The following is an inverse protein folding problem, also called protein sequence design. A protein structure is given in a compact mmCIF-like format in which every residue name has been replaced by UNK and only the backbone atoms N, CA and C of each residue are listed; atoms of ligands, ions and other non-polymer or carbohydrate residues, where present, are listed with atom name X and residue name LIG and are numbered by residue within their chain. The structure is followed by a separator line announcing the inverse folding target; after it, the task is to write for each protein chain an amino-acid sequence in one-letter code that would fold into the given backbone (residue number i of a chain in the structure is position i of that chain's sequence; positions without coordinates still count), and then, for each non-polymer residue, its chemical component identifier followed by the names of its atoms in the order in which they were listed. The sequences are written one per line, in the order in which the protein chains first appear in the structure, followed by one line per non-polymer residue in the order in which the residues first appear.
data_IF_844608957113
#
_entry.id   IF_844608957113
#
_cell.length_a   1.000
_cell.length_b   1.000
_cell.length_c   1.000
_cell.angle_alpha   90.00
_cell.angle_beta   90.00
_cell.angle_gamma   90.00
#
_symmetry.space_group_name_H-M   'P 1'
#
loop_
_entity.id
_entity.type
_entity.pdbx_description
1 polymer ?
#
# COMPACT_ATOMS: atom_id res chain seq x y z
N UNK A 1 -16.06 1.42 7.59
CA UNK A 1 -14.70 1.99 8.50
C UNK A 1 -14.57 0.42 9.25
N UNK A 2 -13.10 0.17 8.65
CA UNK A 2 -12.44 -1.57 9.95
C UNK A 2 -11.52 -0.65 10.18
N UNK A 3 -10.80 -0.83 11.67
CA UNK A 3 -9.92 -0.06 12.24
C UNK A 3 -9.38 -1.68 13.36
N UNK A 4 -8.09 -1.45 13.96
CA UNK A 4 -7.66 -2.61 15.24
C UNK A 4 -7.18 -1.74 16.47
N UNK A 5 -7.61 -2.08 17.55
CA UNK A 5 -6.96 -1.14 18.65
C UNK A 5 -5.37 -1.63 18.82
N UNK A 6 -4.68 -0.85 19.26
CA UNK A 6 -3.22 -1.31 19.83
C UNK A 6 -2.88 -0.24 20.78
N UNK A 7 -2.72 -0.26 21.96
CA UNK A 7 -2.01 0.71 23.02
C UNK A 7 -2.96 1.84 22.83
N UNK A 8 -4.46 1.66 23.13
CA UNK A 8 -4.91 3.41 23.57
C UNK A 8 -4.94 3.96 21.99
N UNK A 9 -4.47 3.38 20.92
CA UNK A 9 -4.21 3.78 19.30
C UNK A 9 -5.47 3.16 18.63
N UNK A 10 -5.75 3.65 17.77
CA UNK A 10 -6.87 3.31 16.73
C UNK A 10 -6.39 3.00 15.30
N UNK A 11 -5.85 2.26 14.46
CA UNK A 11 -5.57 2.09 13.20
C UNK A 11 -6.59 1.60 12.34
N UNK A 12 -6.77 2.31 11.68
CA UNK A 12 -7.45 2.15 10.56
C UNK A 12 -7.03 1.18 9.50
N UNK A 13 -7.46 0.20 9.02
CA UNK A 13 -7.25 -0.62 8.01
C UNK A 13 -7.48 -0.43 6.77
N UNK A 14 -8.58 -0.68 6.88
CA UNK A 14 -9.50 -0.22 5.62
C UNK A 14 -11.38 0.30 5.89
N UNK A 15 -11.52 0.76 4.80
CA UNK A 15 -13.11 0.76 4.68
C UNK A 15 -13.85 -0.27 3.28
N UNK A 16 -15.21 -1.19 3.97
CA UNK A 16 -15.37 -1.56 2.88
C UNK A 16 -16.68 -1.34 2.58
N UNK A 17 -16.25 -1.13 1.10
CA UNK A 17 -17.22 -0.71 0.60
C UNK A 17 -19.01 -1.53 -0.09
N UNK A 18 -19.87 -0.83 -1.03
CA UNK A 18 -21.43 -1.84 -1.00
C UNK A 18 -20.78 -3.01 -1.98
N UNK A 19 -21.33 -3.90 -1.39
CA UNK A 19 -21.32 -5.39 -2.52
C UNK A 19 -19.87 -6.04 -1.74
N UNK A 20 -19.26 -5.69 -0.59
CA UNK A 20 -17.92 -6.29 0.14
C UNK A 20 -18.07 -6.50 1.57
N UNK A 21 -17.34 -7.62 1.56
CA UNK A 21 -17.28 -8.20 3.25
C UNK A 21 -15.89 -7.91 3.81
N UNK A 22 -15.59 -7.52 4.66
CA UNK A 22 -14.84 -7.65 5.83
C UNK A 22 -13.91 -8.86 6.06
N UNK A 23 -12.70 -9.08 5.26
CA UNK A 23 -11.81 -10.13 5.20
C UNK A 23 -11.35 -10.68 6.55
N UNK A 24 -11.05 -9.69 7.10
CA UNK A 24 -10.77 -9.95 8.57
C UNK A 24 -12.08 -10.25 9.59
N UNK A 25 -13.21 -10.17 9.87
CA UNK A 25 -14.31 -10.55 9.83
C UNK A 25 -14.66 -12.48 9.30
N UNK A 26 -14.39 -12.31 8.34
CA UNK A 26 -14.82 -13.39 7.75
C UNK A 26 -13.45 -14.37 8.05
N UNK A 27 -12.20 -14.09 7.83
CA UNK A 27 -11.16 -14.92 8.46
C UNK A 27 -11.35 -15.44 9.74
N UNK A 28 -11.77 -14.40 10.79
CA UNK A 28 -12.45 -15.03 12.68
C UNK A 28 -13.52 -16.18 12.14
N UNK A 29 -14.67 -16.08 11.04
CA UNK A 29 -15.58 -16.69 11.35
C UNK A 29 -14.79 -18.30 10.47
N UNK A 30 -13.98 -18.12 9.80
CA UNK A 30 -13.47 -19.41 9.05
C UNK A 30 -12.32 -20.26 10.51
N UNK A 31 -12.14 -19.35 11.33
CA UNK A 31 -11.11 -20.19 12.15
C UNK A 31 -11.72 -20.43 13.63
N UNK A 32 -13.15 -19.85 13.35
CA UNK A 32 -14.11 -19.79 14.94
C UNK A 32 -13.46 -19.17 16.11
N UNK A 33 -13.19 -17.89 15.85
CA UNK A 33 -12.42 -17.12 16.80
C UNK A 33 -13.33 -15.97 16.40
N UNK A 34 -13.28 -14.85 17.89
CA UNK A 34 -13.61 -13.82 17.56
C UNK A 34 -12.87 -12.70 16.43
N UNK A 35 -13.47 -11.80 16.09
CA UNK A 35 -12.99 -11.08 15.11
C UNK A 35 -11.50 -10.39 15.98
N UNK A 36 -10.44 -10.10 15.28
CA UNK A 36 -9.42 -8.86 16.23
C UNK A 36 -10.12 -7.27 15.68
N UNK A 37 -10.55 -7.15 14.50
CA UNK A 37 -10.75 -5.57 14.28
C UNK A 37 -12.48 -5.15 14.76
N UNK A 38 -12.22 -3.98 14.70
CA UNK A 38 -13.80 -3.02 15.07
C UNK A 38 -14.07 -2.44 13.94
N UNK A 39 -15.52 -2.76 13.51
CA UNK A 39 -16.04 -1.62 12.47
C UNK A 39 -17.01 -0.86 12.67
N UNK A 40 -17.32 0.29 11.89
CA UNK A 40 -18.64 0.93 12.15
C UNK A 40 -18.72 1.47 10.63
N UNK A 41 -20.03 1.72 10.70
CA UNK A 41 -20.67 2.51 9.28
C UNK A 41 -20.51 4.20 9.59
N UNK A 42 -20.08 4.76 8.69
CA UNK A 42 -20.04 6.12 8.19
C UNK A 42 -21.04 6.99 8.58
N UNK A 43 -21.97 6.13 7.55
CA UNK A 43 -23.27 6.75 6.58
C UNK A 43 -24.46 5.35 6.62
N UNK A 44 -25.82 5.80 6.29
CA UNK A 44 -26.98 4.91 6.59
C UNK A 44 -26.46 3.90 5.71
N UNK A 45 -27.05 2.60 6.12
CA UNK A 45 -26.07 1.29 5.31
C UNK A 45 -26.73 0.47 5.98
N UNK A 46 -27.46 -0.53 4.61
CA UNK A 46 -27.99 -1.56 4.74
C UNK A 46 -27.07 -3.14 4.69
N UNK A 47 -27.09 -3.69 5.95
CA UNK A 47 -26.46 -4.74 6.01
C UNK A 47 -26.84 -6.01 5.65
N UNK A 48 -25.97 -7.17 5.32
CA UNK A 48 -26.80 -8.56 5.71
C UNK A 48 -26.09 -9.32 6.59
N UNK A 49 -26.72 -9.51 6.91
CA UNK A 49 -26.04 -10.78 8.83
C UNK A 49 -26.26 -11.89 8.72
N UNK A 50 -24.75 -12.51 8.27
CA UNK A 50 -25.14 -14.26 8.02
C UNK A 50 -24.59 -14.70 9.40
N UNK A 51 -25.14 -15.67 9.66
CA UNK A 51 -24.57 -16.57 11.19
C UNK A 51 -23.41 -17.83 10.49
N UNK A 52 -22.59 -17.85 11.92
CA UNK A 52 -21.24 -18.35 11.39
C UNK A 52 -21.03 -19.80 10.57
N UNK A 53 -22.60 -20.70 11.13
CA UNK A 53 -22.83 -21.40 10.56
C UNK A 53 -23.24 -22.11 8.89
N UNK A 54 -23.92 -21.03 8.73
CA UNK A 54 -24.11 -20.69 6.92
C UNK A 54 -23.01 -20.34 6.02
N UNK A 55 -21.81 -19.18 6.72
CA UNK A 55 -20.92 -18.47 6.24
C UNK A 55 -19.71 -20.41 5.94
N UNK A 56 -19.81 -21.04 6.53
CA UNK A 56 -19.12 -22.05 6.37
C UNK A 56 -19.50 -23.26 6.17
N UNK A 57 -20.78 -23.48 5.93
CA UNK A 57 -21.90 -24.69 5.71
C UNK A 57 -21.57 -24.01 3.33
N UNK A 58 -21.94 -23.32 3.25
CA UNK A 58 -22.19 -22.27 2.27
C UNK A 58 -20.74 -22.65 1.00
N UNK A 59 -19.76 -22.71 1.96
CA UNK A 59 -18.18 -22.87 0.93
C UNK A 59 -18.22 -23.67 0.72
N UNK A 60 -18.82 -25.15 0.65
CA UNK A 60 -19.34 -26.50 0.51
C UNK A 60 -20.11 -26.52 -0.22
N UNK A 61 -21.61 -25.74 -0.16
CA UNK A 61 -22.70 -26.13 -0.87
C UNK A 61 -22.70 -25.30 -2.21
N UNK A 62 -22.05 -23.90 -2.35
CA UNK A 62 -22.58 -23.16 -3.51
C UNK A 62 -21.39 -22.17 -3.77
N UNK A 63 -20.91 -22.72 -4.85
CA UNK A 63 -19.49 -22.29 -5.82
C UNK A 63 -19.60 -20.65 -5.79
N UNK A 64 -20.73 -20.31 -6.21
CA UNK A 64 -21.03 -18.80 -5.92
C UNK A 64 -20.26 -17.86 -4.47
N UNK A 65 -20.90 -18.59 -3.45
CA UNK A 65 -20.36 -18.13 -2.30
C UNK A 65 -18.88 -18.55 -2.08
N UNK A 66 -18.13 -19.29 -2.42
CA UNK A 66 -16.62 -19.55 -2.56
C UNK A 66 -15.80 -18.78 -2.83
N UNK A 67 -16.85 -18.58 -4.74
CA UNK A 67 -15.83 -17.46 -5.54
C UNK A 67 -16.16 -15.95 -4.94
N UNK A 68 -17.10 -15.85 -4.17
CA UNK A 68 -17.28 -14.78 -3.63
C UNK A 68 -16.14 -14.12 -2.45
N UNK A 69 -16.19 -15.21 -1.35
CA UNK A 69 -15.36 -15.12 -0.05
C UNK A 69 -13.69 -15.41 -0.85
N UNK A 70 -13.16 -16.31 -1.57
CA UNK A 70 -12.11 -16.22 -2.23
C UNK A 70 -11.75 -14.91 -2.66
N UNK A 71 -12.90 -14.04 -3.79
CA UNK A 71 -12.14 -13.19 -4.82
C UNK A 71 -12.35 -11.93 -3.22
N UNK A 72 -12.61 -11.41 -2.56
CA UNK A 72 -12.60 -11.00 -1.33
C UNK A 72 -11.66 -10.93 -1.11
N UNK A 73 -11.00 -11.63 -0.43
CA UNK A 73 -9.38 -11.83 0.16
C UNK A 73 -8.54 -11.83 -0.96
N UNK A 74 -8.87 -11.88 -2.28
CA UNK A 74 -7.65 -11.70 -3.17
C UNK A 74 -7.71 -10.12 -3.21
N UNK A 75 -8.62 -9.22 -3.28
CA UNK A 75 -8.94 -7.75 -3.77
C UNK A 75 -8.05 -7.33 -1.98
N UNK A 76 -8.35 -7.87 -1.14
CA UNK A 76 -7.68 -7.13 0.54
C UNK A 76 -6.12 -7.19 -0.07
N UNK A 77 -5.30 -8.62 -0.53
CA UNK A 77 -4.48 -8.80 -0.48
C UNK A 77 -3.72 -8.05 -1.36
N UNK A 78 -4.21 -7.97 -2.41
CA UNK A 78 -4.33 -6.86 -3.17
C UNK A 78 -3.95 -5.62 -2.97
N UNK A 79 -4.62 -4.53 -2.46
CA UNK A 79 -4.98 -3.67 -2.12
C UNK A 79 -3.50 -2.90 -0.61
N UNK A 80 -3.21 -4.20 -0.16
CA UNK A 80 -2.60 -4.58 1.01
C UNK A 80 -1.29 -4.38 0.76
N UNK A 81 -0.86 -5.56 -0.60
CA UNK A 81 0.53 -5.28 -1.42
C UNK A 81 0.58 -3.71 -1.92
N UNK A 82 -0.50 -3.09 -2.32
CA UNK A 82 -0.36 -1.78 -2.93
C UNK A 82 -0.19 -0.97 -1.83
N UNK A 83 -0.60 -0.84 -0.75
CA UNK A 83 -0.16 -0.23 0.09
C UNK A 83 0.96 -0.27 0.93
N UNK A 84 1.35 -1.72 1.01
CA UNK A 84 2.59 -1.94 1.33
C UNK A 84 3.92 -0.70 0.72
N UNK A 85 3.70 -1.69 -0.72
CA UNK A 85 4.35 -0.73 -1.88
C UNK A 85 4.35 0.69 -2.26
N UNK A 86 3.11 1.23 -1.87
CA UNK A 86 3.40 2.94 -1.51
C UNK A 86 3.70 3.26 -0.58
N UNK A 87 4.08 2.52 1.08
CA UNK A 87 4.53 2.98 2.26
C UNK A 87 6.35 2.55 1.85
N UNK A 88 6.87 1.49 1.72
CA UNK A 88 7.94 1.52 1.03
C UNK A 88 8.56 2.74 -0.40
N UNK A 89 7.93 2.54 -0.97
CA UNK A 89 8.55 3.52 -2.21
C UNK A 89 8.65 5.30 -1.63
N UNK A 90 7.69 5.39 -1.18
CA UNK A 90 7.13 6.63 -1.02
C UNK A 90 8.67 7.41 -0.04
N UNK A 91 8.92 6.33 1.04
CA UNK A 91 9.81 7.33 1.69
C UNK A 91 11.20 7.07 1.01
N UNK A 92 11.62 6.40 0.05
CA UNK A 92 12.63 6.43 -0.93
C UNK A 92 12.64 7.70 -1.90
N UNK A 93 11.57 7.08 -2.41
CA UNK A 93 10.78 8.93 -3.16
C UNK A 93 11.34 10.22 -2.44
N UNK A 94 10.79 10.21 -1.48
CA UNK A 94 10.66 11.65 -0.54
C UNK A 94 12.48 12.05 -0.04
N UNK A 95 12.95 10.91 -0.06
CA UNK A 95 14.56 10.49 0.69
C UNK A 95 15.24 11.04 -0.68
N UNK A 96 15.35 10.51 -1.81
CA UNK A 96 15.77 10.55 -2.63
C UNK A 96 15.74 12.11 -3.34
N UNK A 97 14.67 12.59 -3.68
CA UNK A 97 14.29 13.77 -3.86
C UNK A 97 14.69 14.94 -2.87
N UNK A 98 14.62 14.76 -2.20
CA UNK A 98 15.36 15.55 -0.85
C UNK A 98 16.71 15.84 -0.72
N UNK A 99 17.16 14.45 -1.17
CA UNK A 99 18.80 14.14 -1.58
C UNK A 99 19.35 15.19 -2.39
N UNK A 100 19.14 15.08 -3.93
CA UNK A 100 19.00 15.84 -4.88
C UNK A 100 19.04 17.25 -4.40
N UNK A 101 18.06 17.57 -4.08
CA UNK A 101 17.72 19.05 -3.81
C UNK A 101 18.62 19.83 -2.64
N UNK A 102 19.05 19.04 -2.01
CA UNK A 102 20.12 19.72 -1.04
C UNK A 102 21.69 19.75 -1.68
N UNK A 103 21.65 18.79 -2.52
CA UNK A 103 23.17 18.51 -3.25
C UNK A 103 22.77 19.62 -4.41
N UNK A 104 22.16 19.63 -5.12
CA UNK A 104 21.48 21.03 -5.71
C UNK A 104 22.19 22.06 -5.65
N UNK A 105 21.68 22.68 -4.21
CA UNK A 105 21.80 23.77 -3.12
C UNK A 105 23.07 23.73 -2.52
N UNK A 106 23.51 22.54 -2.17
CA UNK A 106 24.96 22.40 -2.20
C UNK A 106 26.20 22.50 -2.77
N UNK A 107 26.02 22.43 -3.83
CA UNK A 107 26.99 22.40 -5.14
C UNK A 107 26.79 23.51 -5.69
N UNK A 108 25.80 24.13 -5.72
CA UNK A 108 24.98 25.45 -6.50
C UNK A 108 25.06 25.49 -7.81
N UNK A 109 24.65 23.90 -8.05
CA UNK A 109 24.58 23.65 -9.59
C UNK A 109 23.11 22.78 -9.76
N UNK A 110 22.35 22.68 -10.60
CA UNK A 110 21.32 22.14 -11.08
C UNK A 110 21.69 20.52 -11.49
N UNK A 111 22.78 20.25 -11.78
CA UNK A 111 23.42 19.46 -12.25
C UNK A 111 24.55 18.23 -11.13
N UNK A 112 24.08 17.18 -10.88
CA UNK A 112 24.69 16.35 -10.04
C UNK A 112 25.16 15.09 -10.78
N UNK A 113 26.53 15.05 -11.04
CA UNK A 113 27.69 14.31 -11.17
C UNK A 113 27.18 12.64 -10.68
N UNK A 114 26.12 11.91 -10.50
CA UNK A 114 25.82 10.87 -9.66
C UNK A 114 25.36 10.04 -10.35
N UNK A 115 25.92 8.81 -9.96
CA UNK A 115 25.56 7.14 -11.11
C UNK A 115 24.29 6.85 -10.55
N UNK A 116 23.24 6.39 -10.68
CA UNK A 116 22.08 5.70 -10.14
C UNK A 116 22.60 4.76 -8.74
N UNK A 117 23.78 3.73 -9.51
CA UNK A 117 24.40 3.14 -8.29
C UNK A 117 25.28 3.84 -6.96
N UNK A 118 25.45 5.02 -6.98
CA UNK A 118 26.21 5.52 -6.17
C UNK A 118 25.06 6.48 -5.28
N UNK A 119 23.77 6.79 -6.03
CA UNK A 119 23.03 7.31 -5.45
C UNK A 119 21.75 6.07 -4.43
N UNK A 120 22.19 4.78 -4.78
CA UNK A 120 21.83 4.00 -4.22
C UNK A 120 22.41 3.53 -3.09
N UNK A 121 23.88 3.62 -2.80
CA UNK A 121 24.49 3.70 -1.70
C UNK A 121 24.25 4.96 -0.41
N UNK A 122 24.21 6.07 -1.31
CA UNK A 122 24.01 7.21 -0.32
C UNK A 122 22.29 6.78 0.46
N UNK A 123 21.17 6.36 -0.31
CA UNK A 123 19.88 6.54 0.09
C UNK A 123 19.66 5.30 0.66
N UNK A 124 20.72 4.14 0.55
CA UNK A 124 20.31 2.89 1.67
C UNK A 124 19.45 2.33 0.85
N UNK A 125 19.17 1.73 -0.41
CA UNK A 125 18.24 1.41 -1.45
C UNK A 125 19.40 0.42 -2.65
N UNK A 126 18.50 -0.03 -3.95
CA UNK A 126 19.32 -1.25 -5.43
C UNK A 126 19.16 0.08 -5.88
N UNK A 127 20.11 0.17 -7.01
CA UNK A 127 20.23 0.75 -8.11
C UNK A 127 19.09 0.37 -9.40
N UNK A 128 18.23 -0.30 -9.11
CA UNK A 128 16.89 -0.91 -9.64
C UNK A 128 15.92 -0.04 -9.00
N UNK A 129 16.04 0.20 -7.73
CA UNK A 129 14.91 1.17 -7.08
C UNK A 129 15.52 2.37 -7.17
N UNK A 130 16.23 3.03 -7.59
CA UNK A 130 16.68 4.42 -7.58
C UNK A 130 16.28 4.63 -9.40
N UNK A 131 16.84 3.69 -10.31
CA UNK A 131 16.26 4.08 -11.87
C UNK A 131 14.79 4.00 -12.40
N UNK A 132 14.55 3.36 -11.58
CA UNK A 132 12.34 3.31 -11.24
C UNK A 132 12.45 4.89 -11.17
N UNK A 133 12.20 4.68 -9.51
CA UNK A 133 11.50 6.27 -9.12
C UNK A 133 12.41 7.81 -10.24
N UNK A 134 13.84 7.74 -10.29
CA UNK A 134 14.17 8.73 -11.09
C UNK A 134 13.32 8.78 -12.38
N UNK A 135 13.23 7.71 -13.30
CA UNK A 135 12.67 7.66 -14.23
C UNK A 135 10.51 8.45 -14.05
N UNK A 136 10.20 8.02 -12.58
CA UNK A 136 9.08 8.35 -12.54
C UNK A 136 9.22 10.10 -12.34
N UNK A 137 10.31 10.23 -11.63
CA UNK A 137 10.34 12.10 -11.38
C UNK A 137 10.84 13.04 -12.48
N UNK A 138 11.29 11.80 -14.03
CA UNK A 138 11.65 12.38 -15.01
C UNK A 138 10.48 12.83 -16.02
N UNK A 139 9.44 11.99 -15.68
CA UNK A 139 8.10 12.04 -16.34
C UNK A 139 7.02 12.79 -15.49
N UNK A 140 7.66 13.33 -14.19
CA UNK A 140 7.05 14.34 -13.55
C UNK A 140 7.72 15.59 -13.50
N UNK A 141 8.49 15.63 -14.62
CA UNK A 141 9.21 17.06 -14.71
C UNK A 141 9.78 17.70 -13.74
N UNK A 142 10.72 16.69 -12.50
CA UNK A 142 11.08 17.07 -11.33
C UNK A 142 12.71 17.12 -11.71
N UNK A 143 12.88 16.39 -12.64
CA UNK A 143 14.60 15.98 -12.83
C UNK A 143 14.56 15.68 -14.46
N UNK A 144 15.98 15.62 -15.24
CA UNK A 144 15.95 15.40 -16.65
C UNK A 144 17.18 14.32 -16.43
N UNK A 145 17.25 13.34 -16.76
CA UNK A 145 18.33 12.59 -16.68
C UNK A 145 19.29 12.49 -17.94
N UNK A 146 20.44 12.78 -17.91
CA UNK A 146 21.57 12.75 -18.76
C UNK A 146 22.48 11.37 -18.60
N UNK A 147 23.50 11.03 -19.24
CA UNK A 147 24.49 10.22 -19.52
C UNK A 147 25.26 10.53 -17.70
N UNK A 148 25.31 9.63 -16.77
CA UNK A 148 26.03 9.40 -15.11
C UNK A 148 25.82 11.23 -14.55
N UNK A 149 24.99 12.08 -14.94
CA UNK A 149 24.29 13.25 -14.23
C UNK A 149 22.67 13.12 -14.64
N UNK A 150 22.37 13.65 -13.51
CA UNK A 150 20.84 14.18 -13.13
C UNK A 150 20.78 15.82 -12.99
N UNK A 151 20.75 16.60 -13.48
CA UNK A 151 19.61 17.58 -13.82
C UNK A 151 18.33 17.78 -12.86
N UNK A 152 18.08 18.51 -11.79
CA UNK A 152 17.40 18.75 -10.98
C UNK A 152 16.26 20.06 -11.53
N UNK A 153 14.99 19.99 -11.41
CA UNK A 153 14.29 21.16 -12.35
C UNK A 153 13.75 21.72 -11.38
#
# INVERSE_FOLDING_TARGET
RVWQEHEDRQILLYYVNPVQTCVLSLSATFRDCKSSVNAKTEEATTIVKIPVRYATEWGFKYKSWNNFTTNSFIFSYEDLLHSYKNLAFNKIDTRLLDYLRNMSKKNNSATIPLSHSQLAKEIGTTREVVSKILKQFEQSGLVHLKFKQIEVL
#
